data_IF_204335801538
#
_entry.id   IF_204335801538
#
_cell.length_a   1.000
_cell.length_b   1.000
_cell.length_c   1.000
_cell.angle_alpha   90.00
_cell.angle_beta   90.00
_cell.angle_gamma   90.00
#
_symmetry.space_group_name_H-M   'P 1'
#
loop_
_entity.id
_entity.type
_entity.pdbx_description
1 polymer ?
#
# COMPACT_ATOMS: atom_id res chain seq x y z
N UNK A 1 -6.76 -3.15 -1.57
CA UNK A 1 -5.64 -4.20 -0.66
C UNK A 1 -3.99 -4.31 -1.19
N UNK A 2 -4.16 -4.09 -2.90
CA UNK A 2 -2.41 -4.18 -3.14
C UNK A 2 -2.46 -3.12 -4.37
N UNK A 3 -3.56 -3.23 -5.25
CA UNK A 3 -3.86 -2.56 -6.17
C UNK A 3 -3.99 -0.98 -6.21
N UNK A 4 -4.36 -0.36 -4.94
CA UNK A 4 -4.68 1.29 -4.22
C UNK A 4 -3.59 1.04 -4.14
N UNK A 5 -2.05 0.33 -3.78
CA UNK A 5 -0.71 1.27 -3.69
C UNK A 5 -0.47 1.61 -5.04
N UNK A 6 -0.61 0.89 -6.77
CA UNK A 6 -0.36 1.34 -7.79
C UNK A 6 -1.04 2.20 -8.10
N UNK A 7 -2.35 2.20 -7.80
CA UNK A 7 -3.57 3.75 -8.20
C UNK A 7 -3.23 4.92 -7.38
N UNK A 8 -2.96 4.46 -6.37
CA UNK A 8 -2.94 5.98 -5.31
C UNK A 8 -1.53 6.65 -5.60
N UNK A 9 -0.60 5.96 -6.17
CA UNK A 9 0.85 6.47 -6.12
C UNK A 9 1.56 6.76 -7.35
N UNK A 10 0.31 5.97 -8.20
CA UNK A 10 0.96 5.48 -9.78
C UNK A 10 2.26 4.73 -9.81
N UNK A 11 2.61 4.39 -8.92
CA UNK A 11 3.98 3.33 -8.80
C UNK A 11 3.42 2.01 -9.90
N UNK A 12 3.82 1.63 -10.96
CA UNK A 12 4.07 0.42 -11.95
C UNK A 12 3.84 -0.85 -10.89
N UNK A 13 3.14 -1.87 -11.13
CA UNK A 13 4.10 -2.90 -10.05
C UNK A 13 4.82 -3.57 -10.23
N UNK A 14 5.79 -3.54 -11.73
CA UNK A 14 7.00 -4.30 -11.75
C UNK A 14 8.12 -3.48 -10.88
N UNK A 15 8.03 -1.94 -10.72
CA UNK A 15 8.74 -1.35 -9.81
C UNK A 15 8.78 -1.50 -8.29
N UNK A 16 7.36 -2.32 -7.93
CA UNK A 16 7.37 -2.72 -6.53
C UNK A 16 8.09 -4.20 -6.50
N UNK A 17 7.80 -5.11 -7.47
CA UNK A 17 8.07 -6.74 -7.32
C UNK A 17 9.66 -6.37 -7.56
N UNK A 18 9.99 -5.35 -8.16
CA UNK A 18 11.64 -5.29 -8.59
C UNK A 18 12.10 -4.87 -7.13
N UNK A 19 11.04 -4.70 -6.45
CA UNK A 19 12.12 -4.46 -4.70
C UNK A 19 12.34 -5.23 -4.13
N UNK A 20 13.54 -5.39 -3.08
CA UNK A 20 13.62 -6.37 -2.14
C UNK A 20 12.90 -7.06 -0.88
N UNK A 21 12.38 -8.13 -0.75
CA UNK A 21 11.17 -8.85 -0.25
C UNK A 21 10.61 -7.69 0.98
N UNK A 22 11.67 -7.16 1.65
CA UNK A 22 12.08 -6.45 3.03
C UNK A 22 11.44 -5.40 2.63
N UNK A 23 11.42 -4.15 1.82
CA UNK A 23 10.89 -2.88 1.02
C UNK A 23 9.58 -3.46 0.65
N UNK A 24 8.81 -3.98 0.10
CA UNK A 24 7.97 -4.75 -0.31
C UNK A 24 6.85 -4.85 0.74
N UNK A 25 7.81 -5.97 1.85
CA UNK A 25 6.98 -5.75 3.17
C UNK A 25 6.47 -4.63 3.91
N UNK A 26 7.45 -3.84 3.88
CA UNK A 26 7.25 -2.51 4.35
C UNK A 26 6.28 -1.19 3.81
N UNK A 27 6.20 -1.62 2.25
CA UNK A 27 5.45 -0.82 1.47
C UNK A 27 3.97 -1.64 1.62
N UNK A 28 3.98 -2.57 2.26
CA UNK A 28 2.50 -3.40 2.50
C UNK A 28 2.10 -3.16 3.94
N UNK A 29 2.53 -3.26 4.86
CA UNK A 29 2.17 -2.96 6.15
C UNK A 29 1.52 -1.57 6.51
N UNK A 30 2.95 -0.51 5.75
CA UNK A 30 2.24 0.77 5.64
C UNK A 30 1.08 1.35 5.39
N UNK A 31 0.61 0.05 3.61
CA UNK A 31 -0.89 0.77 2.98
C UNK A 31 -1.89 0.28 4.14
N UNK A 32 -1.47 -1.25 4.83
CA UNK A 32 -2.16 -1.36 5.85
C UNK A 32 -3.23 -0.66 6.82
N UNK A 33 -1.88 0.33 7.54
CA UNK A 33 -2.47 0.73 8.29
C UNK A 33 -2.84 2.27 7.66
N UNK A 34 -2.85 2.61 6.83
CA UNK A 34 -3.37 3.51 5.82
C UNK A 34 -4.55 3.54 5.68
N UNK A 35 -5.15 2.37 5.25
CA UNK A 35 -6.66 1.93 4.86
C UNK A 35 -7.18 1.57 6.57
N UNK A 36 -6.80 0.65 7.18
CA UNK A 36 -7.31 1.16 8.94
C UNK A 36 -7.78 2.58 9.13
N UNK A 37 -6.96 3.63 8.66
CA UNK A 37 -7.21 5.27 9.40
C UNK A 37 -8.41 5.09 8.68
N UNK A 38 -8.41 5.08 7.57
CA UNK A 38 -9.27 5.77 6.16
C UNK A 38 -10.77 5.22 6.98
N UNK A 39 -11.16 3.44 6.90
CA UNK A 39 -12.50 3.09 6.94
C UNK A 39 -12.33 3.26 8.62
N UNK A 40 -11.68 4.00 9.54
CA UNK A 40 -12.12 4.53 10.53
C UNK A 40 -12.59 5.74 10.81
N UNK A 41 -11.64 6.46 10.00
CA UNK A 41 -12.44 7.52 9.58
C UNK A 41 -14.09 7.89 8.86
N UNK A 42 -14.02 7.13 7.93
CA UNK A 42 -15.22 6.91 7.07
C UNK A 42 -16.25 6.28 8.06
N UNK A 43 -16.25 5.61 9.26
CA UNK A 43 -17.43 5.28 10.11
C UNK A 43 -17.45 6.19 11.50
N UNK A 44 -16.77 7.05 11.32
CA UNK A 44 -17.16 8.57 12.34
C UNK A 44 -17.94 9.84 12.14
#
# INVERSE_FOLDING_TARGET
>A
MLHEIFQRHGIPPDEVYAKERRHRFFMYASMMIQLEREEKARQK
#
